data_IF_040284361004
#
_entry.id   IF_040284361004
#
_cell.length_a   1.000
_cell.length_b   1.000
_cell.length_c   1.000
_cell.angle_alpha   90.00
_cell.angle_beta   90.00
_cell.angle_gamma   90.00
#
_symmetry.space_group_name_H-M   'P 1'
#
loop_
_entity.id
_entity.type
_entity.pdbx_description
1 polymer ?
#
# COMPACT_ATOMS: atom_id res chain seq x y z
N UNK A 1 0.39 13.45 47.31
CA UNK A 1 -0.38 12.67 46.52
C UNK A 1 -0.35 13.12 44.75
N UNK A 2 -0.15 12.22 44.19
CA UNK A 2 0.03 11.84 42.79
C UNK A 2 0.33 13.49 41.67
N UNK A 3 0.93 13.70 41.37
CA UNK A 3 1.29 14.13 40.38
C UNK A 3 1.01 13.82 39.17
N UNK A 4 0.42 14.75 37.91
CA UNK A 4 -0.05 14.65 36.57
C UNK A 4 1.23 14.54 36.32
N UNK A 5 1.77 13.13 34.97
CA UNK A 5 2.53 13.54 33.83
C UNK A 5 1.70 12.96 32.48
N UNK A 6 1.81 14.43 32.01
CA UNK A 6 1.26 14.41 30.54
C UNK A 6 2.63 14.14 29.85
N UNK A 7 3.01 12.76 28.96
CA UNK A 7 3.47 12.46 28.01
C UNK A 7 2.65 12.30 26.58
N UNK A 8 2.91 14.00 26.23
CA UNK A 8 2.57 13.74 24.53
C UNK A 8 3.63 14.11 23.91
N UNK A 9 4.35 13.08 23.09
CA UNK A 9 5.54 12.19 22.51
C UNK A 9 5.36 13.02 20.71
N UNK A 10 5.46 13.79 20.59
CA UNK A 10 5.38 14.63 18.69
C UNK A 10 5.89 13.63 18.13
N UNK A 11 5.20 13.20 16.81
CA UNK A 11 5.86 12.73 15.86
C UNK A 11 5.70 14.08 14.66
N UNK A 12 7.30 14.26 14.81
CA UNK A 12 6.78 15.93 13.64
C UNK A 12 8.50 15.69 13.53
N UNK A 13 9.32 15.64 12.56
CA UNK A 13 10.69 15.98 12.15
C UNK A 13 11.04 16.96 12.31
N UNK A 14 11.40 16.94 13.67
CA UNK A 14 11.90 18.83 14.20
C UNK A 14 13.19 18.23 14.61
N UNK A 15 14.28 18.01 13.95
CA UNK A 15 15.54 18.32 14.24
C UNK A 15 15.83 19.45 15.38
N UNK A 16 15.50 19.57 16.35
CA UNK A 16 16.12 20.54 17.41
C UNK A 16 17.50 20.19 17.29
N UNK A 17 18.34 21.29 16.41
CA UNK A 17 19.49 21.45 16.36
C UNK A 17 20.00 22.42 17.24
N UNK A 18 20.39 22.14 18.54
CA UNK A 18 20.67 22.89 20.00
C UNK A 18 22.33 22.77 19.66
N UNK A 19 22.88 23.69 18.55
CA UNK A 19 23.96 24.50 18.91
C UNK A 19 24.81 25.21 19.88
N UNK A 20 25.89 24.81 21.13
CA UNK A 20 27.07 25.17 21.21
C UNK A 20 27.94 24.69 21.94
N UNK A 21 28.52 24.13 21.03
CA UNK A 21 30.05 23.79 21.43
C UNK A 21 31.10 23.97 20.08
N UNK A 22 32.00 24.59 20.67
CA UNK A 22 33.54 24.50 19.63
C UNK A 22 34.73 23.79 19.98
N UNK A 23 34.30 21.98 19.32
CA UNK A 23 35.63 21.15 19.36
C UNK A 23 36.32 21.19 17.95
N UNK A 24 36.83 20.39 17.54
CA UNK A 24 37.84 20.31 16.47
C UNK A 24 36.95 20.13 16.08
N UNK A 25 37.76 20.10 14.23
CA UNK A 25 36.75 20.25 13.27
C UNK A 25 36.25 18.76 12.72
N UNK A 26 34.79 18.51 13.25
CA UNK A 26 33.83 17.33 13.30
C UNK A 26 33.85 17.33 11.54
N UNK A 27 33.56 16.20 11.19
CA UNK A 27 32.84 15.56 10.09
C UNK A 27 31.64 16.70 9.75
N UNK A 28 31.45 17.93 8.82
CA UNK A 28 30.67 18.85 8.85
C UNK A 28 29.08 17.67 8.64
N UNK A 29 28.43 17.63 9.38
CA UNK A 29 26.91 17.13 9.12
C UNK A 29 26.07 18.13 9.36
N UNK A 30 26.72 19.70 8.45
CA UNK A 30 25.28 20.41 8.14
C UNK A 30 24.86 20.42 6.72
N UNK A 31 25.69 19.74 5.84
CA UNK A 31 25.71 19.01 5.04
C UNK A 31 24.61 17.86 4.57
N UNK A 32 24.70 17.09 5.08
CA UNK A 32 23.57 16.27 5.83
C UNK A 32 22.36 16.63 5.74
N UNK A 33 22.38 17.70 7.17
CA UNK A 33 21.20 18.03 7.51
C UNK A 33 20.33 18.97 6.47
N UNK A 34 21.32 19.46 6.07
CA UNK A 34 20.16 20.57 5.21
C UNK A 34 20.02 19.50 3.95
N UNK A 35 20.70 18.74 3.67
CA UNK A 35 20.10 17.68 2.14
C UNK A 35 18.62 17.02 2.94
N UNK A 36 18.54 16.56 4.09
CA UNK A 36 17.55 16.06 4.67
C UNK A 36 16.47 16.65 4.80
N UNK A 37 16.83 18.17 5.55
CA UNK A 37 15.53 18.69 5.11
C UNK A 37 15.03 19.47 3.72
N UNK A 38 15.86 19.39 2.82
CA UNK A 38 15.31 19.73 1.66
C UNK A 38 14.40 18.84 0.88
N UNK A 39 15.13 17.42 1.64
CA UNK A 39 14.39 15.94 1.20
C UNK A 39 15.24 15.01 0.38
N UNK A 40 16.41 15.70 -0.14
CA UNK A 40 17.16 15.83 -0.96
C UNK A 40 18.33 14.23 -0.63
N UNK A 41 17.36 13.12 0.04
CA UNK A 41 18.13 11.84 -0.08
C UNK A 41 19.42 11.49 -0.75
N UNK A 42 19.61 11.35 -2.15
CA UNK A 42 20.77 11.33 -2.78
C UNK A 42 21.93 12.40 -2.22
N UNK A 43 21.50 13.57 -1.99
CA UNK A 43 22.91 14.38 -1.67
C UNK A 43 22.91 14.13 -0.23
N UNK A 44 21.96 13.76 0.68
CA UNK A 44 22.29 13.31 2.05
C UNK A 44 23.05 12.42 1.98
N UNK A 45 22.71 11.10 1.53
CA UNK A 45 23.67 9.86 1.09
C UNK A 45 24.92 10.28 0.82
N UNK A 46 25.12 11.13 -0.03
CA UNK A 46 26.53 11.74 -0.31
C UNK A 46 27.44 12.23 0.58
N UNK A 47 26.73 13.27 1.14
CA UNK A 47 27.58 13.84 2.52
C UNK A 47 27.71 12.90 3.68
N UNK A 48 26.58 12.16 3.93
CA UNK A 48 27.25 10.76 4.45
C UNK A 48 28.66 10.44 4.50
N UNK A 49 28.35 10.15 3.54
CA UNK A 49 29.60 8.90 2.94
C UNK A 49 31.16 9.90 3.09
N UNK A 50 30.77 11.11 2.55
CA UNK A 50 31.94 12.02 2.97
C UNK A 50 32.09 12.14 4.64
N UNK A 51 31.39 12.66 5.25
CA UNK A 51 31.14 12.94 6.78
C UNK A 51 32.15 11.38 7.37
N UNK A 52 31.77 10.16 7.15
CA UNK A 52 31.82 9.08 8.25
C UNK A 52 32.89 8.65 7.84
N UNK A 53 34.06 8.55 7.46
CA UNK A 53 35.43 8.67 7.80
C UNK A 53 36.26 9.09 8.77
N UNK A 54 35.38 10.56 9.06
CA UNK A 54 35.89 11.68 9.49
C UNK A 54 35.36 11.62 11.09
N UNK A 55 33.87 11.40 11.20
CA UNK A 55 33.56 10.78 12.03
C UNK A 55 34.30 10.45 13.59
N UNK A 56 34.24 11.03 14.27
CA UNK A 56 34.98 10.32 16.04
C UNK A 56 33.81 9.43 16.63
N UNK A 57 33.91 8.21 16.11
CA UNK A 57 33.11 7.13 16.37
C UNK A 57 33.37 7.10 18.33
N UNK A 58 33.55 7.50 19.19
CA UNK A 58 33.57 7.61 20.23
C UNK A 58 32.58 8.86 20.98
N UNK A 59 31.95 9.81 19.67
CA UNK A 59 30.72 10.48 19.59
C UNK A 59 29.75 9.96 20.65
N UNK A 60 28.84 10.69 21.53
CA UNK A 60 27.86 9.90 22.31
C UNK A 60 26.45 9.78 20.74
N UNK A 61 26.65 10.42 20.39
CA UNK A 61 25.50 9.93 19.15
C UNK A 61 25.62 9.46 17.98
N UNK A 62 26.82 8.81 17.98
CA UNK A 62 27.43 7.54 16.89
C UNK A 62 26.58 6.71 16.83
N UNK A 63 26.12 6.23 17.32
CA UNK A 63 25.01 5.55 16.63
C UNK A 63 23.72 5.69 16.57
N UNK A 64 22.97 6.63 16.33
CA UNK A 64 21.92 7.54 16.23
C UNK A 64 22.76 8.18 14.58
N UNK A 65 23.70 8.53 14.36
CA UNK A 65 24.24 9.25 13.11
C UNK A 65 24.42 7.87 12.23
N UNK A 66 25.09 6.91 12.17
CA UNK A 66 25.16 5.80 11.60
C UNK A 66 23.88 5.40 11.46
N UNK A 67 22.59 5.18 12.37
CA UNK A 67 21.26 5.16 11.57
C UNK A 67 20.89 6.09 10.64
N UNK A 68 20.81 7.45 10.99
CA UNK A 68 20.58 8.26 10.26
C UNK A 68 21.35 8.38 8.83
N UNK A 69 22.28 8.25 8.57
CA UNK A 69 23.20 8.18 7.55
C UNK A 69 23.01 6.59 6.81
N UNK A 70 22.57 5.19 7.28
CA UNK A 70 21.91 4.39 6.81
C UNK A 70 20.87 4.12 6.28
N UNK A 71 20.16 5.42 7.18
CA UNK A 71 18.67 5.47 6.79
C UNK A 71 18.46 6.61 5.30
N UNK A 72 19.14 7.37 5.38
CA UNK A 72 19.41 8.62 3.84
C UNK A 72 19.78 7.49 2.82
N UNK A 73 21.12 6.95 2.92
CA UNK A 73 21.75 5.48 2.36
C UNK A 73 20.57 5.34 1.65
N UNK A 74 19.54 4.20 2.01
CA UNK A 74 18.76 3.44 1.95
C UNK A 74 17.53 3.89 0.96
N UNK A 75 16.66 5.43 1.57
CA UNK A 75 15.82 6.17 1.09
C UNK A 75 17.03 6.31 -0.76
N UNK A 76 18.16 7.05 -0.55
CA UNK A 76 18.90 7.11 -1.82
C UNK A 76 18.78 5.69 -2.66
N UNK A 77 19.04 5.26 -2.37
CA UNK A 77 19.19 3.44 -3.22
C UNK A 77 20.40 2.83 -3.21
N UNK A 78 21.28 3.77 -2.33
CA UNK A 78 22.52 3.45 -1.97
C UNK A 78 22.85 2.16 -0.58
N UNK A 79 21.86 0.81 -1.08
CA UNK A 79 21.83 0.03 -0.51
C UNK A 79 23.23 -0.44 0.06
N UNK A 80 24.27 -0.23 -0.79
CA UNK A 80 25.79 -0.85 -0.24
C UNK A 80 26.28 -0.14 0.98
N UNK A 81 25.95 1.15 0.91
CA UNK A 81 26.55 2.19 2.46
C UNK A 81 25.55 2.04 3.24
N UNK A 82 24.23 1.66 3.06
CA UNK A 82 22.85 1.42 4.05
C UNK A 82 23.47 0.05 4.65
N UNK A 83 23.97 -0.94 4.19
CA UNK A 83 24.55 -1.80 4.79
C UNK A 83 25.72 -2.14 5.34
N UNK A 84 26.69 -0.95 5.30
CA UNK A 84 27.93 -0.47 5.72
C UNK A 84 27.53 0.34 7.22
N UNK A 85 26.81 1.04 7.14
CA UNK A 85 26.06 1.19 8.24
C UNK A 85 25.53 0.43 9.43
N UNK A 86 24.85 -0.48 8.71
CA UNK A 86 23.80 -1.71 9.61
C UNK A 86 24.95 -2.33 9.83
N UNK A 87 26.04 -2.81 9.27
CA UNK A 87 27.04 -3.62 9.66
C UNK A 87 27.92 -2.95 11.08
N UNK A 88 27.92 -1.88 10.96
CA UNK A 88 28.64 -0.98 12.05
C UNK A 88 28.11 -1.19 13.63
N UNK A 89 26.61 -0.57 13.02
CA UNK A 89 25.91 -0.80 14.36
C UNK A 89 25.85 -2.35 14.78
N UNK A 90 25.77 -3.23 14.35
CA UNK A 90 25.52 -4.71 14.48
C UNK A 90 26.84 -4.83 15.94
N UNK A 91 27.61 -4.64 15.09
CA UNK A 91 28.97 -4.76 15.46
C UNK A 91 29.87 -4.17 16.80
N UNK A 92 29.17 -2.76 16.83
CA UNK A 92 29.95 -1.88 17.64
C UNK A 92 29.10 -1.77 18.41
N UNK A 93 27.32 -1.40 18.09
CA UNK A 93 26.63 -0.66 18.64
C UNK A 93 26.38 -1.00 20.05
N UNK A 94 26.71 -2.16 20.66
CA UNK A 94 26.63 -2.56 22.12
C UNK A 94 28.19 -2.19 22.57
N UNK A 95 28.78 -1.46 22.43
CA UNK A 95 30.30 -1.27 23.37
C UNK A 95 30.71 0.46 22.71
N UNK A 96 29.90 0.69 21.68
CA UNK A 96 29.64 2.32 21.56
C UNK A 96 29.89 3.11 23.39
N UNK A 97 30.33 4.30 23.57
CA UNK A 97 29.99 4.93 24.77
C UNK A 97 29.02 5.42 25.25
N UNK A 98 28.09 6.01 24.25
CA UNK A 98 26.65 5.68 24.26
C UNK A 98 26.02 4.12 23.86
N UNK A 99 25.50 3.22 23.98
CA UNK A 99 25.61 1.61 23.40
C UNK A 99 23.87 2.58 22.49
N UNK A 100 23.83 1.55 21.52
CA UNK A 100 22.46 1.92 20.49
C UNK A 100 21.21 1.30 21.28
N UNK A 101 20.47 2.50 21.84
CA UNK A 101 19.30 2.15 22.13
C UNK A 101 17.95 1.61 20.98
N UNK A 102 18.17 1.61 19.73
CA UNK A 102 17.38 0.85 19.17
C UNK A 102 17.82 0.15 18.14
N UNK A 103 18.56 -0.94 18.62
CA UNK A 103 19.22 -2.35 18.13
C UNK A 103 18.53 -2.91 17.11
N UNK A 104 16.74 -3.24 17.21
CA UNK A 104 15.93 -3.83 16.47
C UNK A 104 15.90 -2.84 15.13
N UNK A 105 15.83 -1.90 15.17
CA UNK A 105 15.46 -0.87 14.09
C UNK A 105 16.82 -0.96 13.29
N UNK A 106 18.57 -0.55 13.92
CA UNK A 106 19.41 -0.92 13.24
C UNK A 106 19.48 -2.38 12.58
N UNK A 107 18.88 -3.44 13.41
CA UNK A 107 18.76 -4.81 12.86
C UNK A 107 17.88 -4.17 11.54
N UNK A 108 16.83 -3.90 11.18
CA UNK A 108 15.87 -3.66 10.62
C UNK A 108 16.65 -3.09 8.96
N UNK A 109 17.53 -1.81 9.33
CA UNK A 109 18.37 -1.41 8.38
C UNK A 109 19.01 -2.65 7.96
N UNK A 110 20.08 -3.35 8.66
CA UNK A 110 20.86 -4.59 8.07
C UNK A 110 20.17 -5.07 6.85
N UNK A 111 19.16 -5.56 7.45
CA UNK A 111 18.38 -6.98 6.52
C UNK A 111 17.57 -6.49 5.77
N UNK A 112 17.29 -4.96 5.92
CA UNK A 112 16.14 -4.45 4.64
C UNK A 112 17.65 -4.08 3.32
N UNK A 113 18.83 -3.82 4.00
CA UNK A 113 19.76 -3.11 2.55
C UNK A 113 20.24 -4.87 2.17
N UNK A 114 20.38 -5.91 2.81
CA UNK A 114 20.95 -7.13 2.20
C UNK A 114 19.91 -7.58 1.38
N UNK A 115 18.60 -7.13 1.74
CA UNK A 115 17.77 -7.38 0.89
C UNK A 115 17.49 -7.01 -0.46
N UNK A 116 17.81 -5.65 -0.07
CA UNK A 116 17.41 -4.79 -1.63
C UNK A 116 19.01 -4.81 -2.53
N UNK A 117 19.94 -5.91 -1.86
CA UNK A 117 21.53 -5.80 -2.81
C UNK A 117 21.11 -7.34 -3.90
N UNK A 118 20.78 -8.11 -2.72
CA UNK A 118 20.52 -9.62 -3.01
C UNK A 118 18.93 -10.46 -3.01
N UNK A 119 18.16 -9.93 -3.22
CA UNK A 119 16.85 -10.79 -2.78
C UNK A 119 16.73 -12.36 -2.95
N UNK A 120 17.00 -13.25 -1.55
CA UNK A 120 17.07 -14.60 -2.04
C UNK A 120 16.11 -15.07 -0.93
N UNK A 121 15.70 -16.03 -0.40
CA UNK A 121 15.41 -16.90 0.27
C UNK A 121 15.86 -16.36 1.97
N UNK A 122 17.14 -16.44 2.32
CA UNK A 122 17.67 -16.06 3.28
C UNK A 122 17.58 -14.68 3.41
N UNK A 123 17.65 -13.87 2.48
CA UNK A 123 17.70 -12.01 2.75
C UNK A 123 16.58 -11.78 3.16
N UNK A 124 15.30 -12.44 2.48
CA UNK A 124 14.29 -12.11 2.73
C UNK A 124 14.04 -12.83 4.35
N UNK A 125 14.29 -14.12 4.39
CA UNK A 125 13.76 -14.57 5.97
C UNK A 125 14.45 -13.43 7.12
N UNK A 126 15.78 -13.33 6.60
CA UNK A 126 16.41 -12.36 7.48
C UNK A 126 15.59 -11.24 8.12
N UNK A 127 15.11 -10.60 6.54
CA UNK A 127 14.41 -9.21 7.01
C UNK A 127 12.97 -9.42 7.43
N UNK A 128 12.20 -10.81 6.90
CA UNK A 128 10.94 -10.95 7.82
C UNK A 128 11.46 -11.14 9.41
N UNK A 129 12.21 -12.04 9.49
CA UNK A 129 12.45 -11.85 11.51
C UNK A 129 13.39 -10.01 12.02
N UNK A 130 13.80 -9.37 11.52
CA UNK A 130 14.11 -8.56 11.68
C UNK A 130 12.54 -7.68 11.63
N UNK A 131 11.77 -7.49 10.95
CA UNK A 131 10.45 -6.96 11.18
C UNK A 131 9.42 -7.65 12.38
N UNK A 132 9.67 -8.68 12.21
CA UNK A 132 8.89 -9.57 13.42
C UNK A 132 9.39 -8.86 14.82
N UNK A 133 10.89 -8.98 14.77
CA UNK A 133 11.12 -8.69 15.89
C UNK A 133 10.93 -6.49 16.29
N UNK A 134 10.78 -5.92 15.28
CA UNK A 134 10.14 -4.43 15.23
C UNK A 134 8.48 -4.39 15.49
N UNK A 135 8.10 -5.69 15.38
CA UNK A 135 6.68 -5.70 15.88
C UNK A 135 6.42 -5.54 17.20
N UNK A 136 7.47 -6.22 17.91
CA UNK A 136 7.52 -6.52 19.30
C UNK A 136 7.77 -5.26 20.17
N UNK A 137 7.62 -3.82 19.44
CA UNK A 137 8.18 -2.62 20.58
C UNK A 137 7.22 -1.78 19.72
N UNK A 138 7.10 -0.79 20.81
CA UNK A 138 5.95 0.27 20.58
C UNK A 138 6.60 1.42 19.48
N UNK A 139 5.53 2.21 19.10
CA UNK A 139 5.84 2.86 17.88
C UNK A 139 5.93 2.40 16.68
N UNK A 140 6.86 3.31 15.37
CA UNK A 140 7.06 2.82 14.28
C UNK A 140 8.04 3.47 14.11
N UNK A 141 9.27 3.05 13.00
CA UNK A 141 10.27 4.57 12.58
C UNK A 141 9.93 4.25 10.95
N UNK A 142 10.08 5.31 10.11
CA UNK A 142 10.10 5.04 8.96
C UNK A 142 10.87 4.18 7.85
N UNK A 143 11.64 4.06 8.15
CA UNK A 143 12.60 2.48 7.62
C UNK A 143 11.94 1.10 7.58
N UNK A 144 11.64 1.06 8.98
CA UNK A 144 10.60 -0.13 9.11
C UNK A 144 9.40 0.07 8.17
N UNK A 145 8.76 1.10 7.76
CA UNK A 145 8.29 1.13 7.04
C UNK A 145 8.14 1.01 5.34
N UNK A 146 9.47 1.10 4.99
CA UNK A 146 9.79 1.17 3.66
C UNK A 146 10.02 -0.50 3.93
N UNK A 147 11.03 -1.14 4.58
CA UNK A 147 11.42 -2.14 4.62
C UNK A 147 10.02 -3.37 4.59
N UNK A 148 9.37 -3.01 5.34
CA UNK A 148 8.16 -3.73 5.18
C UNK A 148 7.49 -3.77 4.45
N UNK A 149 7.06 -2.46 3.33
CA UNK A 149 6.89 -2.67 2.44
C UNK A 149 7.54 -3.11 1.08
N UNK A 150 8.74 -2.90 0.87
CA UNK A 150 9.65 -3.73 0.43
C UNK A 150 9.38 -5.26 -0.09
N UNK A 151 9.15 -5.82 1.70
CA UNK A 151 9.25 -7.62 1.80
C UNK A 151 7.58 -7.86 0.83
N UNK A 152 6.67 -7.12 1.26
CA UNK A 152 5.20 -7.79 0.75
C UNK A 152 5.50 -7.45 -0.73
N UNK A 153 5.77 -6.50 -1.18
CA UNK A 153 5.50 -6.08 -2.56
C UNK A 153 6.84 -7.61 -3.40
N UNK A 154 7.54 -7.38 -2.76
CA UNK A 154 8.59 -8.84 -3.55
C UNK A 154 7.96 -9.95 -3.23
N UNK A 155 7.08 -10.29 -2.26
CA UNK A 155 6.43 -11.61 -2.49
C UNK A 155 5.35 -11.69 -3.52
N UNK A 156 4.59 -10.66 -3.13
CA UNK A 156 3.39 -10.07 -4.72
C UNK A 156 4.22 -10.54 -6.14
N UNK A 157 5.41 -9.70 -6.50
CA UNK A 157 6.06 -9.45 -7.42
C UNK A 157 6.47 -10.89 -8.13
N UNK A 158 6.61 -11.61 -7.35
CA UNK A 158 6.97 -13.22 -7.06
C UNK A 158 5.70 -14.05 -7.33
N UNK A 159 4.71 -13.45 -6.87
CA UNK A 159 3.45 -14.50 -6.82
C UNK A 159 3.73 -15.78 -5.75
N UNK A 160 4.04 -15.53 -4.85
CA UNK A 160 4.50 -16.62 -3.73
C UNK A 160 3.27 -15.90 -2.75
N UNK A 161 2.17 -16.30 -3.06
CA UNK A 161 0.88 -15.50 -2.17
C UNK A 161 1.02 -15.92 -1.14
N UNK A 162 0.97 -17.46 -0.59
CA UNK A 162 1.47 -17.25 1.01
C UNK A 162 2.41 -16.46 1.56
N UNK A 163 3.52 -16.11 1.05
CA UNK A 163 4.26 -15.42 1.46
C UNK A 163 4.22 -13.88 1.51
N UNK A 164 3.48 -13.60 0.71
CA UNK A 164 2.41 -12.07 0.28
C UNK A 164 1.43 -11.89 1.09
N UNK A 165 0.61 -12.95 1.35
CA UNK A 165 -0.53 -13.36 2.52
C UNK A 165 0.29 -12.71 4.17
N UNK A 166 1.09 -13.47 4.39
CA UNK A 166 1.95 -13.18 5.33
C UNK A 166 2.93 -11.75 5.93
N UNK A 167 3.35 -11.44 4.55
CA UNK A 167 4.05 -10.23 4.50
C UNK A 167 3.16 -9.34 4.71
N UNK A 168 2.09 -8.77 4.15
CA UNK A 168 1.22 -8.12 3.96
C UNK A 168 0.38 -7.76 5.16
N UNK A 169 -0.30 -9.14 5.67
CA UNK A 169 -0.53 -8.64 7.13
C UNK A 169 0.39 -8.13 8.11
N UNK A 170 2.01 -8.31 8.54
CA UNK A 170 2.87 -7.79 8.99
C UNK A 170 3.21 -6.79 8.81
N UNK A 171 3.24 -6.07 7.43
CA UNK A 171 3.34 -4.70 6.73
C UNK A 171 1.78 -4.02 7.41
N UNK A 172 0.74 -4.31 7.54
CA UNK A 172 -0.60 -3.75 8.34
C UNK A 172 -0.15 -3.36 9.35
N UNK A 173 -0.49 -4.29 10.59
CA UNK A 173 0.01 -4.23 11.94
C UNK A 173 1.40 -3.25 12.13
N UNK A 174 2.55 -3.16 11.26
CA UNK A 174 3.52 -2.68 11.79
C UNK A 174 3.21 -0.98 11.25
N UNK A 175 2.33 -0.62 10.04
CA UNK A 175 1.95 1.18 9.23
C UNK A 175 0.58 1.27 10.17
N UNK A 176 0.08 0.86 10.98
CA UNK A 176 -1.34 0.94 11.49
C UNK A 176 -1.24 1.51 12.70
N UNK A 177 0.06 1.43 13.67
CA UNK A 177 0.43 1.88 14.66
C UNK A 177 0.72 3.85 14.41
N UNK A 178 1.51 4.12 13.30
CA UNK A 178 1.19 5.67 13.15
C UNK A 178 0.33 6.17 12.57
N UNK A 179 -1.03 5.35 12.85
CA UNK A 179 -2.51 6.00 12.51
C UNK A 179 -2.29 6.92 11.45
N UNK A 180 -3.56 7.90 11.80
CA UNK A 180 -4.21 8.02 10.17
C UNK A 180 -2.46 8.77 9.06
N UNK A 181 -1.67 8.99 9.29
CA UNK A 181 -0.74 9.32 8.65
C UNK A 181 0.04 8.16 7.64
N UNK A 182 -0.26 7.06 8.10
CA UNK A 182 0.30 6.05 7.52
C UNK A 182 -1.28 5.54 6.92
N UNK A 183 -2.28 5.27 7.20
CA UNK A 183 -3.31 4.90 7.16
C UNK A 183 -3.73 4.18 5.83
N UNK A 184 -3.32 4.86 4.45
CA UNK A 184 -3.37 4.36 3.47
C UNK A 184 -2.92 3.23 2.61
N UNK A 185 -1.81 3.44 3.23
CA UNK A 185 -0.14 2.61 3.34
C UNK A 185 -0.70 1.42 3.84
N UNK A 186 -1.22 1.37 5.04
CA UNK A 186 -1.46 0.11 6.01
C UNK A 186 -2.22 -0.44 5.45
N UNK A 187 -3.25 0.19 5.26
CA UNK A 187 -4.57 -0.27 4.18
C UNK A 187 -4.61 -1.12 2.73
N UNK A 188 -3.54 -0.24 2.57
CA UNK A 188 -2.79 -1.02 0.97
C UNK A 188 -2.04 -2.38 1.53
N UNK A 189 -1.01 -2.19 2.26
CA UNK A 189 -0.67 -3.70 2.42
C UNK A 189 -1.65 -4.61 3.30
N UNK A 190 -2.50 -4.59 3.66
CA UNK A 190 -3.88 -5.34 4.51
C UNK A 190 -4.48 -5.67 3.22
N UNK A 191 -4.90 -5.03 1.98
CA UNK A 191 -5.18 -5.38 0.67
C UNK A 191 -4.43 -6.17 0.18
N UNK A 192 -3.68 -5.99 -0.25
CA UNK A 192 -2.60 -6.91 -0.77
C UNK A 192 -2.40 -8.06 0.16
N UNK A 193 -2.65 -8.33 1.60
CA UNK A 193 -2.74 -9.50 2.09
C UNK A 193 -3.84 -10.55 2.08
N UNK A 194 -4.55 -9.67 1.62
CA UNK A 194 -6.17 -9.89 1.37
C UNK A 194 -6.45 -10.93 0.17
N UNK A 195 -5.73 -10.52 -0.78
CA UNK A 195 -6.19 -10.51 -1.63
C UNK A 195 -4.88 -11.57 -2.18
N UNK A 196 -3.81 -11.91 -1.85
CA UNK A 196 -2.81 -12.69 -1.68
C UNK A 196 -3.69 -14.05 -0.90
N UNK A 197 -4.08 -14.10 0.34
CA UNK A 197 -4.21 -15.16 0.86
C UNK A 197 -5.31 -15.72 -0.73
N UNK A 198 -6.43 -15.33 -1.08
CA UNK A 198 -7.18 -15.43 -2.26
C UNK A 198 -6.28 -16.60 -3.01
N UNK A 199 -5.46 -15.97 -3.82
CA UNK A 199 -4.68 -16.36 -4.89
C UNK A 199 -3.92 -17.46 -4.30
N UNK A 200 -3.48 -17.79 -2.78
CA UNK A 200 -2.41 -18.96 -2.94
C UNK A 200 -3.41 -19.71 -2.43
N UNK A 201 -4.79 -20.04 -2.23
CA UNK A 201 -5.62 -21.09 -1.77
C UNK A 201 -6.96 -20.38 -1.73
N UNK A 202 -7.96 -20.48 -2.78
CA UNK A 202 -9.13 -19.42 -2.56
C UNK A 202 -10.18 -19.78 -1.38
N UNK A 203 -10.03 -19.29 -0.31
CA UNK A 203 -11.14 -19.87 0.89
C UNK A 203 -12.09 -19.10 1.00
N UNK A 204 -13.40 -19.19 1.48
CA UNK A 204 -14.38 -18.28 2.18
C UNK A 204 -13.99 -16.98 2.96
N UNK A 205 -13.01 -17.56 3.80
CA UNK A 205 -12.55 -16.40 4.95
C UNK A 205 -11.60 -15.18 4.13
N UNK A 206 -11.06 -15.99 2.81
CA UNK A 206 -10.37 -14.54 2.34
C UNK A 206 -11.40 -14.08 1.59
N UNK A 207 -12.92 -14.09 1.18
CA UNK A 207 -13.67 -13.36 0.63
C UNK A 207 -14.21 -12.14 2.15
N UNK A 208 -14.38 -12.65 3.40
CA UNK A 208 -14.63 -12.04 5.02
C UNK A 208 -13.18 -11.18 4.58
N UNK A 209 -12.05 -11.71 4.47
CA UNK A 209 -10.76 -10.92 4.88
C UNK A 209 -11.03 -9.28 3.79
N UNK A 210 -11.41 -9.79 2.73
CA UNK A 210 -11.30 -8.95 1.48
C UNK A 210 -12.11 -7.77 1.62
N UNK A 211 -13.82 -8.12 2.44
CA UNK A 211 -14.79 -7.64 2.91
C UNK A 211 -14.52 -6.83 3.64
N UNK A 212 -13.92 -7.36 5.28
CA UNK A 212 -13.35 -6.08 6.25
C UNK A 212 -12.52 -5.21 5.49
N UNK A 213 -11.50 -5.81 4.84
CA UNK A 213 -10.09 -4.86 4.61
C UNK A 213 -10.93 -3.75 3.68
N UNK A 214 -11.86 -4.19 2.82
CA UNK A 214 -12.95 -2.93 1.99
C UNK A 214 -13.41 -1.92 2.98
N UNK A 215 -14.33 -2.32 4.02
CA UNK A 215 -15.23 -1.84 5.11
C UNK A 215 -14.19 -0.83 5.70
N UNK A 216 -12.49 -1.16 5.97
CA UNK A 216 -11.74 -0.77 6.72
C UNK A 216 -11.96 0.79 5.74
N UNK A 217 -11.49 0.66 4.56
CA UNK A 217 -11.04 1.85 3.86
C UNK A 217 -12.18 2.70 3.30
N UNK A 218 -13.08 2.30 3.73
CA UNK A 218 -14.65 3.09 3.73
C UNK A 218 -14.58 3.64 5.02
N UNK A 219 -14.42 3.38 6.06
CA UNK A 219 -14.39 3.55 7.38
C UNK A 219 -13.07 4.92 7.46
N UNK A 220 -11.95 4.94 6.58
CA UNK A 220 -10.95 5.73 6.58
C UNK A 220 -11.29 6.90 5.54
N UNK A 221 -11.63 6.38 4.78
CA UNK A 221 -12.99 7.88 4.05
C UNK A 221 -13.44 8.58 4.61
N UNK A 222 -14.22 8.08 5.63
CA UNK A 222 -15.01 8.38 6.37
C UNK A 222 -14.57 9.37 7.28
N UNK A 223 -13.61 9.12 7.91
CA UNK A 223 -13.18 9.76 8.67
C UNK A 223 -11.89 11.40 8.47
N UNK A 224 -11.68 11.12 6.83
CA UNK A 224 -10.42 11.79 6.74
C UNK A 224 -10.92 12.63 6.00
N UNK A 225 -10.06 14.17 5.80
CA UNK A 225 -10.65 15.08 5.88
C UNK A 225 -11.14 15.01 4.20
N UNK A 226 -11.73 16.19 3.60
CA UNK A 226 -11.73 16.12 1.65
C UNK A 226 -10.98 16.10 1.08
N UNK A 227 -9.62 16.10 1.32
CA UNK A 227 -8.56 16.35 0.31
C UNK A 227 -7.77 15.34 0.32
N UNK A 228 -8.07 14.16 1.48
CA UNK A 228 -6.99 13.02 1.36
C UNK A 228 -8.67 11.79 1.08
N UNK A 229 -10.18 12.47 1.42
CA UNK A 229 -10.56 10.94 0.52
C UNK A 229 -10.56 10.46 -0.71
N UNK A 230 -10.26 11.29 -1.91
CA UNK A 230 -9.49 10.81 -2.57
C UNK A 230 -8.58 10.00 -3.22
N UNK A 231 -7.81 9.83 -2.09
CA UNK A 231 -6.50 9.31 -2.08
C UNK A 231 -6.95 7.80 -2.10
N UNK A 232 -7.91 7.34 -1.20
CA UNK A 232 -8.18 6.05 -0.93
C UNK A 232 -9.06 5.53 -2.09
N UNK A 233 -9.73 6.12 -3.20
CA UNK A 233 -10.49 5.73 -3.93
C UNK A 233 -9.83 4.65 -4.81
N UNK A 234 -8.97 4.61 -5.52
CA UNK A 234 -8.07 3.15 -6.21
C UNK A 234 -8.32 2.16 -5.27
N UNK A 235 -8.10 2.41 -3.71
CA UNK A 235 -7.95 0.82 -2.89
C UNK A 235 -9.10 0.91 -2.53
N UNK A 236 -9.99 1.90 -2.35
CA UNK A 236 -11.41 1.21 -2.16
C UNK A 236 -12.40 0.39 -3.59
N UNK A 237 -12.32 0.74 -4.61
CA UNK A 237 -12.84 -0.01 -5.88
C UNK A 237 -11.61 -0.97 -6.30
N UNK A 238 -10.57 -1.10 -6.13
CA UNK A 238 -9.43 -2.53 -6.24
C UNK A 238 -10.27 -3.81 -5.19
N UNK A 239 -10.80 -2.93 -3.69
CA UNK A 239 -11.30 -4.02 -2.58
C UNK A 239 -12.55 -4.62 -3.57
N UNK A 240 -13.85 -3.51 -4.14
CA UNK A 240 -14.77 -3.60 -4.47
C UNK A 240 -14.57 -4.78 -5.53
N UNK A 241 -13.70 -4.42 -6.86
CA UNK A 241 -13.30 -5.59 -7.70
C UNK A 241 -13.36 -7.13 -7.16
N UNK A 242 -12.38 -6.99 -6.17
CA UNK A 242 -11.73 -8.05 -5.40
C UNK A 242 -12.96 -8.76 -5.36
N UNK A 243 -13.94 -8.28 -4.14
CA UNK A 243 -15.01 -8.72 -3.65
C UNK A 243 -15.92 -9.27 -4.48
N UNK A 244 -16.24 -8.78 -5.70
CA UNK A 244 -17.00 -9.12 -7.27
C UNK A 244 -16.50 -10.59 -7.28
N UNK A 245 -15.41 -10.48 -7.66
CA UNK A 245 -14.78 -11.79 -8.77
C UNK A 245 -14.67 -12.53 -7.81
N UNK A 246 -13.98 -12.63 -6.58
CA UNK A 246 -14.23 -13.62 -5.48
C UNK A 246 -15.32 -14.42 -5.36
N UNK A 247 -16.77 -13.74 -5.28
CA UNK A 247 -17.73 -14.17 -5.30
C UNK A 247 -18.28 -15.08 -6.53
N UNK A 248 -18.18 -14.21 -7.72
CA UNK A 248 -18.02 -14.71 -8.87
C UNK A 248 -17.25 -16.49 -9.06
N UNK A 249 -16.52 -15.96 -8.37
CA UNK A 249 -15.04 -17.17 -8.42
C UNK A 249 -16.11 -18.62 -7.80
N UNK A 250 -16.32 -18.32 -6.60
CA UNK A 250 -17.30 -19.26 -5.71
C UNK A 250 -18.31 -19.65 -6.19
N UNK A 251 -19.11 -18.94 -6.87
CA UNK A 251 -20.67 -19.04 -8.33
C UNK A 251 -19.80 -20.15 -8.95
N UNK A 252 -19.14 -19.41 -9.54
CA UNK A 252 -18.59 -20.76 -11.05
C UNK A 252 -17.73 -22.19 -10.31
N UNK A 253 -17.32 -21.88 -9.51
CA UNK A 253 -16.55 -23.52 -8.77
C UNK A 253 -17.59 -24.33 -8.02
N UNK A 254 -18.74 -23.74 -7.75
CA UNK A 254 -20.25 -24.38 -7.23
C UNK A 254 -20.84 -25.17 -8.71
N UNK A 255 -21.08 -24.58 -9.62
CA UNK A 255 -21.45 -25.10 -11.10
C UNK A 255 -21.09 -26.08 -11.41
N UNK A 256 -19.56 -26.02 -11.78
CA UNK A 256 -18.68 -27.38 -11.98
C UNK A 256 -18.81 -28.32 -11.19
N UNK A 257 -18.83 -28.49 -9.98
CA UNK A 257 -18.98 -29.33 -8.58
C UNK A 257 -17.24 -29.36 -8.07
N UNK A 258 -16.68 -28.54 -7.98
CA UNK A 258 -15.23 -28.72 -7.29
C UNK A 258 -15.36 -28.82 -5.82
N UNK A 259 -14.31 -29.75 -5.83
CA UNK A 259 -14.59 -29.85 -4.02
C UNK A 259 -14.30 -28.56 -3.24
N UNK A 260 -13.87 -27.48 -3.87
CA UNK A 260 -13.90 -26.44 -2.56
C UNK A 260 -14.95 -25.80 -2.16
N UNK A 261 -14.81 -25.29 -0.97
CA UNK A 261 -15.84 -24.95 0.23
C UNK A 261 -16.81 -24.03 -0.54
N UNK A 262 -17.82 -24.52 -1.15
CA UNK A 262 -18.60 -23.94 -1.97
C UNK A 262 -19.47 -22.22 -1.76
N UNK A 263 -19.67 -22.26 -0.74
CA UNK A 263 -21.10 -21.40 -0.46
C UNK A 263 -20.56 -20.14 0.52
N UNK A 264 -19.94 -19.34 -0.02
CA UNK A 264 -19.50 -17.78 0.34
C UNK A 264 -21.03 -17.42 0.19
N UNK A 265 -21.06 -16.75 1.84
CA UNK A 265 -22.74 -15.73 1.54
C UNK A 265 -21.86 -13.99 1.36
N UNK A 266 -22.45 -14.11 0.20
CA UNK A 266 -22.23 -12.61 -0.29
C UNK A 266 -22.87 -11.30 0.77
N UNK A 267 -21.94 -10.56 1.22
CA UNK A 267 -22.01 -9.39 1.96
C UNK A 267 -22.27 -8.06 1.36
N UNK A 268 -23.29 -7.46 1.40
CA UNK A 268 -23.66 -5.79 0.89
C UNK A 268 -22.05 -5.52 1.69
N UNK A 269 -21.19 -5.05 0.53
CA UNK A 269 -20.33 -3.95 0.85
C UNK A 269 -20.53 -2.09 1.05
N UNK A 270 -20.35 -2.20 2.09
CA UNK A 270 -19.96 -0.46 2.66
C UNK A 270 -20.14 0.85 1.77
N UNK A 271 -21.00 1.40 2.01
CA UNK A 271 -20.97 2.96 1.23
C UNK A 271 -20.49 4.01 1.95
N UNK A 272 -19.23 4.84 1.47
CA UNK A 272 -19.14 5.70 2.15
C UNK A 272 -20.14 7.03 2.43
N UNK A 273 -20.42 7.43 3.26
CA UNK A 273 -21.30 8.51 4.01
C UNK A 273 -21.80 9.88 2.94
N UNK A 274 -20.44 10.04 2.27
CA UNK A 274 -20.43 10.93 1.42
C UNK A 274 -20.02 10.42 -0.17
N UNK A 275 -20.39 10.81 -1.12
CA UNK A 275 -19.60 10.80 -2.24
C UNK A 275 -18.35 10.79 -2.37
N UNK A 276 -17.33 9.76 -3.10
CA UNK A 276 -15.59 10.21 -3.23
C UNK A 276 -16.16 11.45 -4.67
N UNK A 277 -16.10 11.19 -5.48
CA UNK A 277 -16.63 12.01 -6.91
C UNK A 277 -18.21 12.77 -6.05
N UNK A 278 -17.85 13.92 -6.46
CA UNK A 278 -18.73 14.90 -6.80
C UNK A 278 -20.33 14.47 -7.08
N UNK A 279 -21.40 14.18 -7.53
CA UNK A 279 -22.77 14.08 -7.79
C UNK A 279 -23.07 15.55 -8.15
N UNK A 280 -22.65 15.56 -9.50
CA UNK A 280 -22.84 16.90 -10.38
C UNK A 280 -24.07 17.49 -11.10
N UNK A 281 -25.07 16.26 -11.25
CA UNK A 281 -26.87 16.76 -11.52
C UNK A 281 -27.34 16.90 -10.26
N UNK A 282 -27.92 17.84 -10.31
CA UNK A 282 -29.53 18.28 -9.67
C UNK A 282 -31.00 17.31 -10.68
N UNK A 283 -30.32 17.34 -11.78
CA UNK A 283 -31.42 16.28 -12.43
C UNK A 283 -31.54 14.67 -11.93
N UNK A 284 -32.88 14.21 -12.74
CA UNK A 284 -33.10 12.68 -12.18
C UNK A 284 -32.43 11.82 -13.48
N UNK A 285 -31.42 10.96 -12.33
CA UNK A 285 -30.51 10.49 -13.57
C UNK A 285 -31.41 8.86 -13.48
N UNK A 286 -30.51 8.64 -14.65
CA UNK A 286 -31.08 6.94 -14.80
C UNK A 286 -30.71 6.18 -14.36
N UNK A 287 -30.82 5.31 -13.86
CA UNK A 287 -30.14 3.91 -13.46
C UNK A 287 -28.79 3.23 -14.67
N UNK A 288 -29.87 3.10 -15.34
CA UNK A 288 -29.47 2.86 -17.15
C UNK A 288 -28.92 1.48 -16.71
N UNK A 289 -28.35 0.83 -17.95
CA UNK A 289 -27.79 -0.59 -18.08
C UNK A 289 -26.78 -0.32 -18.93
N UNK A 290 -25.34 -0.57 -18.50
CA UNK A 290 -24.37 -0.90 -19.62
C UNK A 290 -24.28 -2.01 -20.48
N UNK A 291 -24.47 -1.73 -22.19
CA UNK A 291 -24.22 -2.93 -22.73
C UNK A 291 -22.72 -2.87 -23.08
N UNK A 292 -22.03 -3.73 -22.99
CA UNK A 292 -20.75 -4.18 -23.79
C UNK A 292 -20.35 -4.26 -24.86
N UNK A 293 -19.76 -4.38 -25.62
CA UNK A 293 -19.62 -5.01 -27.04
C UNK A 293 -19.50 -6.91 -26.38
N UNK A 294 -19.21 -7.94 -27.37
CA UNK A 294 -18.66 -9.18 -27.27
C UNK A 294 -17.40 -8.66 -26.96
N UNK A 295 -16.79 -9.17 -25.51
CA UNK A 295 -15.34 -8.85 -24.87
C UNK A 295 -14.69 -10.48 -24.88
N UNK A 296 -13.44 -10.42 -25.34
CA UNK A 296 -12.88 -11.58 -25.43
C UNK A 296 -11.84 -11.69 -24.23
N UNK A 297 -12.23 -12.52 -23.45
CA UNK A 297 -11.38 -13.02 -22.55
C UNK A 297 -9.50 -12.62 -22.26
N UNK A 298 -9.08 -11.83 -21.58
CA UNK A 298 -7.71 -11.91 -22.21
C UNK A 298 -6.47 -13.12 -22.29
N UNK A 299 -6.21 -13.34 -23.30
CA UNK A 299 -5.32 -14.45 -23.60
C UNK A 299 -3.65 -14.65 -23.08
N UNK A 300 -3.68 -14.56 -21.62
CA UNK A 300 -2.70 -14.23 -20.75
C UNK A 300 -2.71 -15.08 -19.96
N UNK A 301 -1.74 -16.69 -20.17
CA UNK A 301 -1.59 -17.79 -19.49
C UNK A 301 -1.38 -17.63 -17.71
N UNK A 302 -1.51 -16.72 -17.46
CA UNK A 302 -1.32 -16.11 -16.33
C UNK A 302 -2.99 -16.17 -15.32
N UNK A 303 -3.96 -15.64 -16.23
CA UNK A 303 -4.86 -15.27 -16.09
C UNK A 303 -5.77 -16.33 -16.72
N UNK A 304 -5.29 -17.35 -16.51
CA UNK A 304 -6.43 -19.19 -17.26
C UNK A 304 -6.77 -19.37 -15.60
N UNK A 305 -8.21 -19.94 -15.39
CA UNK A 305 -8.95 -20.26 -13.80
C UNK A 305 -9.32 -18.97 -13.02
N UNK A 306 -9.29 -17.48 -13.68
CA UNK A 306 -9.74 -16.33 -12.54
C UNK A 306 -10.77 -15.73 -13.45
N UNK A 307 -11.50 -14.84 -12.78
CA UNK A 307 -12.65 -13.95 -12.82
C UNK A 307 -11.74 -12.73 -12.26
N UNK A 308 -11.81 -11.75 -13.73
CA UNK A 308 -11.27 -10.18 -13.74
C UNK A 308 -12.78 -9.61 -13.47
N UNK A 309 -12.06 -8.32 -12.79
CA UNK A 309 -13.28 -7.33 -12.81
C UNK A 309 -12.77 -5.84 -12.52
N UNK A 310 -13.22 -5.42 -13.90
CA UNK A 310 -12.73 -4.02 -14.20
C UNK A 310 -13.79 -2.59 -13.75
N UNK A 311 -13.57 -2.01 -13.23
CA UNK A 311 -13.84 -0.82 -12.30
C UNK A 311 -13.51 0.42 -13.00
N UNK A 312 -14.42 1.01 -13.75
CA UNK A 312 -14.29 2.47 -14.39
C UNK A 312 -15.27 3.50 -14.07
N UNK A 313 -14.57 4.67 -13.98
CA UNK A 313 -15.45 5.86 -13.36
C UNK A 313 -15.71 6.39 -15.37
N UNK A 314 -16.70 6.75 -15.46
CA UNK A 314 -17.54 7.10 -17.40
C UNK A 314 -18.38 8.11 -17.32
N UNK A 315 -17.94 8.97 -17.93
CA UNK A 315 -18.76 10.35 -18.44
C UNK A 315 -19.72 10.41 -19.50
N UNK A 316 -20.72 10.00 -19.17
CA UNK A 316 -21.77 9.52 -20.79
C UNK A 316 -22.84 10.94 -20.97
N UNK A 317 -22.68 11.06 -22.00
CA UNK A 317 -23.67 12.11 -22.78
C UNK A 317 -25.26 11.36 -22.60
N UNK A 318 -26.29 12.75 -22.64
CA UNK A 318 -27.34 12.34 -22.85
C UNK A 318 -28.27 10.73 -24.18
N UNK A 319 -27.28 10.48 -24.88
CA UNK A 319 -27.40 9.18 -25.67
C UNK A 319 -26.96 8.11 -25.21
N UNK A 320 -26.13 8.14 -23.76
CA UNK A 320 -25.91 7.31 -23.43
C UNK A 320 -24.52 6.46 -24.21
N UNK A 321 -23.86 7.73 -24.43
CA UNK A 321 -22.76 6.86 -25.29
C UNK A 321 -21.05 7.72 -23.98
N UNK A 322 -20.18 6.83 -24.36
CA UNK A 322 -19.27 7.31 -23.39
C UNK A 322 -18.44 8.65 -23.90
N UNK A 323 -18.25 9.41 -23.13
CA UNK A 323 -17.11 11.10 -23.52
C UNK A 323 -16.09 10.83 -22.99
N UNK A 324 -15.74 10.31 -21.94
CA UNK A 324 -13.77 10.00 -21.06
C UNK A 324 -14.59 8.66 -20.36
N UNK A 325 -13.18 8.30 -19.74
CA UNK A 325 -13.30 6.82 -19.16
C UNK A 325 -11.72 7.06 -18.27
N UNK A 326 -12.02 6.57 -16.98
CA UNK A 326 -11.03 5.89 -16.22
C UNK A 326 -10.72 5.17 -15.53
N UNK A 327 -10.01 4.47 -15.59
CA UNK A 327 -10.13 2.67 -14.93
C UNK A 327 -9.54 3.26 -13.55
N UNK A 328 -10.26 2.97 -12.73
CA UNK A 328 -10.23 2.91 -11.43
C UNK A 328 -9.48 1.47 -10.52
N UNK A 329 -10.14 0.70 -10.95
CA UNK A 329 -9.36 -0.54 -10.83
C UNK A 329 -9.26 -1.98 -11.49
N UNK A 330 -8.58 -2.65 -11.74
CA UNK A 330 -8.50 -3.95 -12.97
C UNK A 330 -7.71 -5.21 -11.88
N UNK A 331 -8.75 -6.12 -11.22
CA UNK A 331 -8.10 -7.20 -10.77
C UNK A 331 -8.70 -8.69 -11.72
N UNK A 332 -7.50 -9.47 -11.38
CA UNK A 332 -6.01 -9.60 -10.67
C UNK A 332 -4.90 -8.72 -10.99
N UNK A 333 -5.02 -8.38 -12.47
CA UNK A 333 -4.25 -7.59 -13.20
C UNK A 333 -4.49 -6.48 -13.71
N UNK A 334 -3.60 -5.51 -13.84
CA UNK A 334 -4.12 -4.25 -15.04
C UNK A 334 -4.27 -4.98 -16.23
N UNK A 335 -3.72 -5.61 -17.33
CA UNK A 335 -3.87 -6.51 -18.71
C UNK A 335 -5.58 -6.24 -18.66
N UNK A 336 -6.33 -6.92 -17.84
CA UNK A 336 -7.98 -7.02 -17.82
C UNK A 336 -8.39 -5.49 -18.43
N UNK A 337 -7.92 -4.48 -17.90
CA UNK A 337 -8.19 -2.80 -18.18
C UNK A 337 -8.30 -2.96 -19.02
N UNK A 338 -6.91 -3.08 -20.05
CA UNK A 338 -6.62 -2.52 -21.05
C UNK A 338 -8.10 -3.40 -22.16
N UNK A 339 -8.14 -4.64 -21.59
CA UNK A 339 -9.29 -5.35 -23.01
C UNK A 339 -10.64 -4.21 -22.68
N UNK A 340 -10.74 -3.93 -21.58
CA UNK A 340 -12.17 -2.66 -21.35
C UNK A 340 -11.90 -1.98 -22.06
N UNK A 341 -11.09 -1.06 -21.74
CA UNK A 341 -10.29 0.42 -21.90
C UNK A 341 -10.66 0.33 -23.60
N UNK A 342 -9.94 -0.55 -24.49
CA UNK A 342 -10.51 -0.60 -25.90
C UNK A 342 -11.93 -1.05 -26.24
N UNK A 343 -13.01 -1.14 -25.38
CA UNK A 343 -14.21 -1.63 -25.58
C UNK A 343 -14.71 -0.38 -24.85
N UNK A 344 -15.03 0.25 -24.15
CA UNK A 344 -15.40 1.39 -24.02
C UNK A 344 -16.10 2.38 -24.73
N UNK A 345 -15.57 2.46 -25.79
CA UNK A 345 -15.59 3.74 -26.98
C UNK A 345 -17.07 3.05 -27.78
N UNK A 346 -17.36 1.58 -27.45
CA UNK A 346 -18.55 1.03 -28.16
C UNK A 346 -19.66 0.73 -26.74
N UNK A 347 -18.97 0.95 -25.60
CA UNK A 347 -20.42 0.84 -24.65
C UNK A 347 -21.40 1.88 -25.02
N UNK A 348 -22.34 1.22 -24.59
CA UNK A 348 -23.39 2.23 -24.91
C UNK A 348 -24.42 1.81 -23.28
N UNK A 349 -24.86 2.98 -22.50
CA UNK A 349 -25.77 3.07 -21.48
C UNK A 349 -27.55 3.19 -21.94
N UNK A 350 -28.19 2.43 -21.63
CA UNK A 350 -29.62 2.44 -22.02
C UNK A 350 -30.02 2.39 -20.46
N UNK A 351 -31.62 3.15 -20.92
CA UNK A 351 -32.54 3.69 -19.71
C UNK A 351 -32.56 1.62 -19.73
N UNK A 352 -32.87 1.66 -18.22
CA UNK A 352 -33.34 0.35 -17.48
C UNK A 352 -35.08 0.25 -17.51
N UNK A 353 -35.58 -0.72 -17.43
CA UNK A 353 -37.12 -1.16 -17.34
C UNK A 353 -37.53 0.19 -16.36
N UNK A 354 -37.08 0.22 -15.35
CA UNK A 354 -37.46 0.61 -14.27
C UNK A 354 -36.85 1.82 -13.79
N UNK A 355 -36.67 2.73 -15.03
CA UNK A 355 -36.49 4.04 -15.64
C UNK A 355 -37.24 5.23 -14.97
N UNK A 356 -37.79 6.23 -14.29
CA UNK A 356 -38.53 6.88 -14.28
C UNK A 356 -38.86 7.97 -15.77
N UNK A 357 -39.78 8.22 -16.06
CA UNK A 357 -40.11 8.81 -17.21
C UNK A 357 -39.30 10.16 -16.64
N UNK A 358 -38.39 10.89 -17.86
CA UNK A 358 -37.77 11.90 -18.23
C UNK A 358 -36.47 11.78 -17.45
N UNK A 359 -36.07 10.86 -16.75
CA UNK A 359 -34.34 11.00 -16.58
C UNK A 359 -33.50 11.00 -17.23
N UNK A 360 -32.29 11.58 -17.12
CA UNK A 360 -31.50 11.76 -18.03
C UNK A 360 -30.51 10.57 -17.92
N UNK A 361 -29.94 10.44 -19.17
CA UNK A 361 -28.87 9.16 -18.87
C UNK A 361 -27.40 10.26 -18.92
N UNK A 362 -27.01 11.57 -19.04
CA UNK A 362 -26.19 11.97 -18.99
C UNK A 362 -25.38 12.20 -17.34
N UNK A 363 -23.92 11.27 -17.29
CA UNK A 363 -23.67 10.97 -16.24
C UNK A 363 -22.09 11.64 -16.03
N UNK A 364 -21.47 12.66 -15.41
CA UNK A 364 -20.15 12.93 -15.15
C UNK A 364 -19.22 12.28 -14.93
N UNK A 365 -19.63 11.23 -13.71
CA UNK A 365 -18.96 10.47 -12.58
C UNK A 365 -19.70 8.86 -12.75
N UNK A 366 -20.05 8.57 -14.12
CA UNK A 366 -20.74 6.93 -13.67
C UNK A 366 -19.40 5.56 -13.42
N UNK A 367 -19.64 5.39 -12.30
CA UNK A 367 -19.25 4.22 -11.98
C UNK A 367 -19.55 2.95 -12.58
N UNK A 368 -19.13 1.67 -13.19
CA UNK A 368 -19.23 0.77 -13.95
C UNK A 368 -18.56 -0.17 -13.79
N UNK A 369 -19.33 -1.16 -13.70
CA UNK A 369 -18.38 -2.62 -13.86
C UNK A 369 -18.60 -3.19 -14.87
N UNK A 370 -17.37 -3.64 -15.32
CA UNK A 370 -16.84 -4.60 -16.29
C UNK A 370 -16.80 -6.44 -15.50
N UNK A 371 -17.46 -7.50 -15.61
CA UNK A 371 -16.53 -8.80 -15.06
C UNK A 371 -16.87 -9.91 -16.16
N UNK A 372 -15.45 -10.64 -16.17
CA UNK A 372 -15.07 -11.58 -17.28
C UNK A 372 -15.27 -12.87 -16.30
N UNK A 373 -16.30 -13.47 -17.39
CA UNK A 373 -16.90 -14.90 -16.40
C UNK A 373 -16.01 -15.46 -17.03
N UNK A 374 -15.97 -17.19 -16.79
CA UNK A 374 -15.68 -18.19 -17.62
C UNK A 374 -16.70 -18.79 -17.89
N UNK A 375 -16.35 -19.18 -19.31
CA UNK A 375 -17.40 -19.80 -20.20
C UNK A 375 -17.32 -20.76 -19.81
#
# INVERSE_FOLDING_TARGET
>A
MMRMGRVIASVCLAAVVAATSTGPAFGDIKGFNAAVQAGDYRKAAAEAKTAWPSWDKADPDTAIVAREFGFASYVAGDFAAAREYGIFLRDNGKTLPTPDNQPVSSAVLLAAADFRLGASDATRAALLAALKAREGQAGIDNLSVLAAEALYKSDWVKSDWTKASETGDLAWRLLDRAGIQLALRALDARAAGAAAGFLGGPDKDDYDRIVDTHDAVIAAIDAADPARRTAFAPLKYQLEAWAISTVLYFKAADQIGSNIPIRVKERKLKVPAQPIFEPESTETICKGDPQWPDMQYPQAAAFRGMIGTVVLRVEIDEQGRPLSSETLAAVPARHFAKTVEEAVPRMTLRRAKDDPPGCTLAQKSMITYFTFRML
#
